data_IF_346269908542
#
_entry.id   IF_346269908542
#
_cell.length_a   1.000
_cell.length_b   1.000
_cell.length_c   1.000
_cell.angle_alpha   90.00
_cell.angle_beta   90.00
_cell.angle_gamma   90.00
#
_symmetry.space_group_name_H-M   'P 1'
#
loop_
_entity.id
_entity.type
_entity.pdbx_description
1 polymer ?
#
# COMPACT_ATOMS: atom_id res chain seq x y z
N UNK A 1 19.46 -23.71 43.72
CA UNK A 1 19.96 -22.68 43.51
C UNK A 1 21.11 -22.27 44.84
N UNK A 2 20.75 -22.32 46.16
CA UNK A 2 21.48 -22.08 47.31
C UNK A 2 22.71 -22.71 47.53
N UNK A 3 22.73 -23.83 46.92
CA UNK A 3 23.88 -24.71 46.99
C UNK A 3 25.17 -24.31 46.09
N UNK A 4 24.70 -23.71 45.19
CA UNK A 4 26.07 -23.43 44.14
C UNK A 4 26.23 -21.80 44.07
N UNK A 5 25.59 -20.79 44.97
CA UNK A 5 26.06 -19.79 44.99
C UNK A 5 27.22 -19.61 45.68
N UNK A 6 27.13 -20.27 47.20
CA UNK A 6 27.89 -20.74 48.45
C UNK A 6 29.56 -20.86 48.04
N UNK A 7 29.92 -21.56 46.81
CA UNK A 7 30.81 -21.72 46.52
C UNK A 7 31.96 -20.74 45.60
N UNK A 8 30.94 -20.26 44.71
CA UNK A 8 31.67 -19.08 43.60
C UNK A 8 31.50 -17.69 43.66
N UNK A 9 30.92 -17.05 44.62
CA UNK A 9 30.14 -15.49 44.30
C UNK A 9 29.30 -15.04 43.96
N UNK A 10 28.61 -14.33 43.70
CA UNK A 10 27.14 -14.02 42.51
C UNK A 10 28.31 -13.64 41.20
N UNK A 11 29.13 -13.22 40.95
CA UNK A 11 30.06 -13.24 39.81
C UNK A 11 30.43 -14.34 38.93
N UNK A 12 30.86 -15.13 40.10
CA UNK A 12 31.13 -16.57 39.19
C UNK A 12 30.28 -17.74 39.19
N UNK A 13 29.15 -17.21 39.74
CA UNK A 13 27.82 -18.25 39.27
C UNK A 13 27.54 -18.27 38.02
N UNK A 14 27.28 -16.86 37.62
CA UNK A 14 26.14 -16.72 35.74
C UNK A 14 27.53 -17.30 35.32
N UNK A 15 29.32 -17.18 35.01
CA UNK A 15 29.83 -17.92 34.37
C UNK A 15 29.81 -19.59 34.08
N UNK A 16 29.81 -20.03 35.15
CA UNK A 16 29.21 -21.36 35.80
C UNK A 16 28.23 -21.90 34.87
N UNK A 17 26.77 -20.99 35.13
CA UNK A 17 25.74 -21.39 34.72
C UNK A 17 25.83 -21.85 33.18
N UNK A 18 26.67 -20.28 32.69
CA UNK A 18 26.63 -20.46 31.06
C UNK A 18 27.72 -21.63 30.58
N UNK A 19 28.46 -22.05 31.03
CA UNK A 19 29.77 -23.07 31.05
C UNK A 19 28.64 -24.36 31.08
N UNK A 20 28.00 -24.60 32.28
CA UNK A 20 27.44 -25.96 32.49
C UNK A 20 25.83 -26.07 32.26
N UNK A 21 25.56 -24.97 31.66
CA UNK A 21 23.61 -25.08 31.40
C UNK A 21 23.59 -24.86 29.83
N UNK A 22 23.16 -25.54 29.50
CA UNK A 22 22.81 -25.18 27.85
C UNK A 22 21.18 -24.01 27.94
N UNK A 23 21.64 -22.91 27.05
CA UNK A 23 20.62 -21.64 27.45
C UNK A 23 19.61 -22.38 26.78
N UNK A 24 17.93 -22.26 27.12
CA UNK A 24 16.67 -22.70 26.56
C UNK A 24 16.50 -21.49 25.18
N UNK A 25 16.35 -22.95 24.23
CA UNK A 25 16.05 -21.73 23.28
C UNK A 25 15.10 -20.78 23.00
N UNK A 26 14.84 -20.12 24.06
CA UNK A 26 13.57 -19.24 24.28
C UNK A 26 13.70 -18.11 22.75
N UNK A 27 14.37 -17.63 22.08
CA UNK A 27 14.33 -17.04 21.01
C UNK A 27 13.77 -17.82 19.68
N UNK A 28 14.18 -18.92 19.78
CA UNK A 28 13.78 -19.71 18.49
C UNK A 28 12.28 -20.37 18.69
N UNK A 29 12.04 -21.17 19.55
CA UNK A 29 10.75 -21.32 20.16
C UNK A 29 9.53 -19.92 20.13
N UNK A 30 9.77 -18.86 20.92
CA UNK A 30 9.33 -17.70 20.95
C UNK A 30 9.31 -16.93 19.08
N UNK A 31 10.03 -17.39 18.41
CA UNK A 31 10.47 -16.26 16.97
C UNK A 31 9.22 -17.44 16.15
N UNK A 32 9.08 -19.11 16.56
CA UNK A 32 8.16 -19.84 15.75
C UNK A 32 6.39 -19.20 16.08
N UNK A 33 6.53 -19.02 17.34
CA UNK A 33 4.75 -18.07 17.93
C UNK A 33 4.58 -17.22 17.38
N UNK A 34 5.51 -16.36 17.16
CA UNK A 34 5.45 -14.61 16.61
C UNK A 34 5.03 -15.33 15.22
N UNK A 35 5.89 -15.85 14.28
CA UNK A 35 5.90 -15.79 13.11
C UNK A 35 4.46 -16.59 12.88
N UNK A 36 3.80 -17.83 13.45
CA UNK A 36 2.79 -18.03 13.28
C UNK A 36 1.70 -16.90 13.38
N UNK A 37 1.80 -16.41 14.19
CA UNK A 37 0.62 -14.86 14.69
C UNK A 37 0.46 -14.06 13.46
N UNK A 38 2.13 -13.67 12.52
CA UNK A 38 2.13 -12.85 11.67
C UNK A 38 1.31 -13.37 10.88
N UNK A 39 1.72 -14.79 10.24
CA UNK A 39 1.08 -14.91 8.97
C UNK A 39 -0.59 -14.88 9.13
N UNK A 40 -1.00 -15.49 10.45
CA UNK A 40 -2.29 -15.25 10.67
C UNK A 40 -3.03 -13.69 10.51
N UNK A 41 -2.32 -12.92 11.07
CA UNK A 41 -2.80 -11.52 10.84
C UNK A 41 -2.79 -10.63 9.74
N UNK A 42 -1.74 -11.03 8.61
CA UNK A 42 -1.48 -10.77 7.53
C UNK A 42 -2.63 -11.00 6.60
N UNK A 43 -2.88 -12.42 6.72
CA UNK A 43 -3.92 -12.98 6.06
C UNK A 43 -5.41 -12.13 6.26
N UNK A 44 -5.57 -11.66 7.46
CA UNK A 44 -6.51 -10.57 8.06
C UNK A 44 -6.58 -9.39 7.58
N UNK A 45 -5.39 -9.02 7.40
CA UNK A 45 -5.18 -7.32 6.80
C UNK A 45 -5.20 -7.35 5.70
N UNK A 46 -4.96 -8.59 4.69
CA UNK A 46 -5.31 -8.23 3.40
C UNK A 46 -7.12 -8.35 2.90
N UNK A 47 -7.45 -9.19 4.00
CA UNK A 47 -8.86 -9.43 3.66
C UNK A 47 -9.94 -7.67 4.24
N UNK A 48 -9.12 -7.21 4.95
CA UNK A 48 -9.93 -6.05 5.24
C UNK A 48 -9.49 -5.14 4.48
N UNK A 49 -7.81 -5.12 4.08
CA UNK A 49 -8.07 -3.84 3.06
C UNK A 49 -8.12 -3.93 1.61
N UNK A 50 -8.66 -5.25 0.98
CA UNK A 50 -9.33 -5.52 -0.17
C UNK A 50 -10.67 -4.88 0.06
N UNK A 51 -11.50 -5.36 1.25
CA UNK A 51 -12.96 -4.93 1.59
C UNK A 51 -12.86 -3.57 1.63
N UNK A 52 -11.99 -2.42 2.35
CA UNK A 52 -11.96 -1.29 2.49
C UNK A 52 -12.11 -0.75 1.02
N UNK A 53 -11.44 -1.11 0.45
CA UNK A 53 -10.47 -0.80 -1.06
C UNK A 53 -12.39 -0.71 -1.90
N UNK A 54 -12.82 -1.88 -1.60
CA UNK A 54 -14.11 -2.25 -2.41
C UNK A 54 -15.14 -1.84 -1.74
N UNK A 55 -15.51 -1.29 -0.96
CA UNK A 55 -16.68 -0.79 -0.29
C UNK A 55 -16.66 1.02 -0.20
N UNK A 56 -15.44 1.48 -1.55
CA UNK A 56 -15.38 2.84 -1.04
C UNK A 56 -15.73 3.34 -2.05
N UNK A 57 -16.64 4.74 -2.30
CA UNK A 57 -16.93 5.12 -3.55
C UNK A 57 -16.44 6.20 -4.30
N UNK A 58 -15.37 6.06 -3.36
CA UNK A 58 -14.20 7.77 -3.95
C UNK A 58 -14.54 9.13 -4.15
N UNK A 59 -15.30 9.16 -3.15
CA UNK A 59 -15.88 10.71 -2.41
C UNK A 59 -14.69 11.19 -1.65
N UNK A 60 -14.52 12.77 -1.35
CA UNK A 60 -13.60 13.06 -0.89
C UNK A 60 -14.11 13.17 0.63
N UNK A 61 -13.20 12.79 1.70
CA UNK A 61 -13.76 12.96 3.38
C UNK A 61 -14.09 14.23 3.18
N UNK A 62 -13.44 15.23 2.86
CA UNK A 62 -13.98 16.48 3.10
C UNK A 62 -13.56 17.35 1.97
N UNK A 63 -13.91 18.91 1.99
CA UNK A 63 -13.00 19.74 1.60
C UNK A 63 -11.28 19.57 1.39
N UNK A 64 -10.71 19.69 2.62
CA UNK A 64 -9.86 19.74 2.78
C UNK A 64 -8.83 18.42 3.00
N UNK A 65 -9.91 17.36 2.82
CA UNK A 65 -9.44 15.89 2.99
C UNK A 65 -9.75 15.02 1.87
N UNK A 66 -8.94 15.33 0.88
CA UNK A 66 -9.56 15.13 -0.72
C UNK A 66 -9.30 13.81 -1.15
N UNK A 67 -8.57 12.96 -0.14
CA UNK A 67 -8.72 11.30 -0.13
C UNK A 67 -9.69 10.92 0.21
N UNK A 68 -10.15 9.33 -0.57
CA UNK A 68 -10.89 8.35 0.05
C UNK A 68 -10.84 7.83 1.27
N UNK A 69 -11.78 7.54 2.20
CA UNK A 69 -11.85 6.99 3.34
C UNK A 69 -11.27 5.96 3.33
N UNK A 70 -11.30 4.86 2.64
CA UNK A 70 -10.94 3.73 2.55
C UNK A 70 -9.27 3.58 2.65
N UNK A 71 -8.25 5.04 2.22
CA UNK A 71 -6.78 4.74 2.72
C UNK A 71 -6.67 5.43 4.07
N UNK A 72 -7.18 5.74 4.90
CA UNK A 72 -7.30 6.36 5.85
C UNK A 72 -7.52 4.68 7.14
N UNK A 73 -8.42 3.91 6.26
CA UNK A 73 -8.82 2.82 7.41
C UNK A 73 -7.64 1.74 7.24
N UNK A 74 -7.44 1.92 5.86
CA UNK A 74 -6.07 1.08 5.49
C UNK A 74 -4.88 1.35 6.68
N UNK A 75 -4.46 2.20 6.75
CA UNK A 75 -3.42 2.81 7.82
C UNK A 75 -3.72 2.49 8.89
N UNK A 76 -4.94 2.85 9.17
CA UNK A 76 -5.15 2.12 11.06
C UNK A 76 -5.69 1.24 11.52
N UNK A 77 -5.79 0.11 10.22
CA UNK A 77 -5.56 -1.38 10.32
C UNK A 77 -4.11 -1.64 10.56
N UNK A 78 -3.42 -1.24 9.59
CA UNK A 78 -2.03 -1.34 9.64
C UNK A 78 -0.98 -0.98 10.71
N UNK A 79 -1.82 0.24 11.51
CA UNK A 79 -1.47 1.05 12.85
C UNK A 79 -1.53 -0.31 13.90
N UNK A 80 -2.55 -0.45 14.18
CA UNK A 80 -2.87 -1.07 15.21
C UNK A 80 -2.55 -2.69 15.11
N UNK A 81 -2.43 -3.13 13.50
CA UNK A 81 -1.64 -4.61 13.89
C UNK A 81 -0.25 -4.37 13.96
N UNK A 82 0.34 -3.28 13.86
CA UNK A 82 1.51 -2.86 14.46
C UNK A 82 2.31 -3.00 16.01
N UNK A 83 1.19 -2.17 16.43
CA UNK A 83 0.90 -1.76 18.03
C UNK A 83 0.88 -3.81 18.59
N UNK A 84 -0.15 -4.09 17.98
CA UNK A 84 -0.19 -5.29 18.47
C UNK A 84 1.26 -6.26 18.13
N UNK A 85 1.83 -6.53 17.29
CA UNK A 85 3.11 -7.01 17.34
C UNK A 85 4.31 -6.68 18.53
N UNK A 86 4.25 -5.38 18.39
CA UNK A 86 5.33 -4.56 19.36
C UNK A 86 4.69 -4.55 21.33
N UNK A 87 3.06 -5.00 20.99
CA UNK A 87 2.65 -5.83 22.26
C UNK A 87 3.56 -7.09 22.71
N UNK A 88 4.09 -7.76 21.98
CA UNK A 88 4.77 -9.10 22.66
C UNK A 88 5.83 -8.52 23.15
N UNK A 89 5.86 -9.42 24.58
CA UNK A 89 6.83 -9.04 25.62
C UNK A 89 7.95 -10.59 25.65
N UNK A 90 8.10 -11.29 24.35
CA UNK A 90 8.61 -12.26 24.18
C UNK A 90 10.14 -11.69 23.42
N UNK A 91 11.27 -12.28 22.72
CA UNK A 91 12.07 -12.01 22.20
C UNK A 91 12.07 -12.52 20.79
N UNK A 92 12.05 -11.37 20.15
CA UNK A 92 12.31 -11.29 18.63
C UNK A 92 13.22 -11.50 17.57
N UNK A 93 13.61 -11.99 16.84
CA UNK A 93 14.79 -12.04 16.02
C UNK A 93 14.19 -10.71 14.93
N UNK A 94 15.03 -10.32 13.92
CA UNK A 94 15.20 -9.85 12.45
C UNK A 94 14.29 -9.83 11.58
N UNK A 95 14.47 -11.68 11.66
CA UNK A 95 13.31 -12.65 10.79
C UNK A 95 11.96 -11.99 11.03
N UNK A 96 11.50 -11.92 11.87
CA UNK A 96 9.95 -11.77 12.43
C UNK A 96 9.92 -10.83 12.17
N UNK A 97 10.59 -9.94 12.14
CA UNK A 97 10.17 -8.01 11.80
C UNK A 97 9.80 -8.01 10.15
N UNK A 98 10.92 -8.57 9.12
CA UNK A 98 11.17 -8.73 8.03
C UNK A 98 10.08 -9.54 7.64
N UNK A 99 9.74 -10.54 8.13
CA UNK A 99 8.06 -11.02 7.89
C UNK A 99 6.99 -9.98 7.75
N UNK A 100 6.69 -9.45 8.96
CA UNK A 100 5.99 -8.97 9.27
C UNK A 100 5.68 -7.73 8.53
N UNK A 101 6.56 -6.74 8.04
CA UNK A 101 6.77 -5.91 7.21
C UNK A 101 6.83 -5.89 5.39
N UNK A 102 7.41 -7.38 5.20
CA UNK A 102 6.84 -7.52 3.72
C UNK A 102 5.38 -7.86 3.77
N UNK A 103 4.70 -8.81 4.78
CA UNK A 103 3.20 -8.61 4.79
C UNK A 103 2.41 -7.16 4.72
N UNK A 104 2.99 -6.09 4.95
CA UNK A 104 2.66 -4.81 5.15
C UNK A 104 2.49 -4.12 3.91
N UNK A 105 4.07 -4.48 3.06
CA UNK A 105 4.00 -3.86 1.90
C UNK A 105 3.32 -4.08 1.22
N UNK A 106 3.25 -6.09 1.00
CA UNK A 106 2.28 -6.80 0.56
C UNK A 106 0.41 -5.95 0.35
N UNK A 107 0.30 -5.91 1.35
CA UNK A 107 -1.00 -5.04 1.78
C UNK A 107 -1.27 -4.07 0.85
N UNK A 108 -0.13 -2.93 0.88
CA UNK A 108 -0.34 -1.58 0.28
C UNK A 108 -0.14 -1.88 -1.08
N UNK A 109 0.38 -2.74 -1.37
CA UNK A 109 0.60 -3.00 -3.02
C UNK A 109 -1.13 -3.08 -3.94
N UNK A 110 -1.92 -4.34 -2.78
CA UNK A 110 -2.97 -4.92 -3.11
C UNK A 110 -3.93 -3.83 -3.15
N UNK A 111 -4.32 -2.49 -1.89
CA UNK A 111 -4.53 -1.49 -1.94
C UNK A 111 -4.17 -0.68 -3.27
N UNK A 112 -3.10 -0.61 -3.30
CA UNK A 112 -2.95 0.04 -4.71
C UNK A 112 -3.41 -0.13 -6.15
N UNK A 113 -3.15 -1.71 -6.51
CA UNK A 113 -3.97 -2.50 -7.37
C UNK A 113 -5.08 -2.37 -7.60
N UNK A 114 -6.39 -2.14 -6.13
CA UNK A 114 -7.29 -2.15 -6.43
C UNK A 114 -8.02 -0.58 -7.01
N UNK A 115 -6.79 0.18 -5.86
CA UNK A 115 -7.05 1.76 -6.49
C UNK A 115 -7.18 2.02 -8.00
N UNK A 116 -6.34 1.11 -8.68
CA UNK A 116 -5.59 1.51 -10.31
C UNK A 116 -6.50 0.11 -11.10
N UNK A 117 -7.48 -0.69 -10.83
CA UNK A 117 -7.97 -1.80 -11.36
C UNK A 117 -9.08 -1.19 -12.26
N UNK A 118 -9.61 -0.37 -11.98
CA UNK A 118 -10.61 0.38 -12.75
C UNK A 118 -10.11 1.34 -14.13
N UNK A 119 -9.45 1.57 -14.00
CA UNK A 119 -8.71 2.19 -15.06
C UNK A 119 -8.54 1.37 -16.14
N UNK A 120 -9.17 1.74 -17.62
CA UNK A 120 -8.91 1.13 -18.73
C UNK A 120 -7.59 1.71 -19.31
N UNK A 121 -7.21 1.04 -20.50
CA UNK A 121 -6.47 1.61 -21.77
C UNK A 121 -6.68 2.56 -22.31
N UNK A 122 -6.10 3.96 -22.86
CA UNK A 122 -7.00 4.78 -23.76
C UNK A 122 -7.58 3.94 -24.94
N UNK A 123 -6.66 2.95 -25.48
CA UNK A 123 -7.30 2.69 -26.68
C UNK A 123 -8.37 1.57 -26.73
N UNK A 124 -9.14 1.38 -25.35
CA UNK A 124 -10.04 0.38 -25.11
C UNK A 124 -11.36 2.13 -25.34
N UNK A 125 -10.99 3.27 -24.73
CA UNK A 125 -12.02 4.36 -24.57
C UNK A 125 -12.48 4.55 -25.84
N UNK A 126 -11.99 4.16 -27.24
CA UNK A 126 -12.46 4.52 -29.05
C UNK A 126 -12.93 3.46 -29.38
N UNK A 127 -14.45 4.12 -29.60
CA UNK A 127 -15.50 3.19 -29.74
C UNK A 127 -14.75 2.59 -31.14
N UNK A 128 -15.27 1.72 -31.56
CA UNK A 128 -15.43 0.97 -32.76
C UNK A 128 -15.93 1.93 -33.78
N UNK A 129 -15.19 2.13 -34.97
CA UNK A 129 -15.47 2.66 -36.15
C UNK A 129 -17.04 2.29 -36.72
N UNK A 130 -18.20 3.05 -36.70
CA UNK A 130 -19.18 2.46 -37.11
C UNK A 130 -19.33 1.78 -38.84
N UNK A 131 -19.71 0.69 -39.09
CA UNK A 131 -19.98 0.21 -40.23
C UNK A 131 -20.84 1.31 -41.14
N UNK A 132 -20.40 1.56 -42.05
CA UNK A 132 -20.89 2.16 -43.18
C UNK A 132 -22.23 1.84 -43.38
N UNK A 133 -23.15 2.85 -42.63
CA UNK A 133 -24.44 2.47 -43.22
C UNK A 133 -24.82 3.04 -44.03
N UNK A 134 -24.73 3.18 -45.43
CA UNK A 134 -25.18 3.65 -46.66
C UNK A 134 -26.59 3.77 -46.68
N UNK A 135 -27.42 4.92 -46.19
CA UNK A 135 -28.60 5.10 -46.77
C UNK A 135 -28.49 5.27 -48.30
N UNK A 136 -29.34 4.13 -48.61
CA UNK A 136 -29.84 3.41 -49.86
C UNK A 136 -31.40 3.94 -50.13
N UNK A 137 -31.49 5.16 -50.76
CA UNK A 137 -32.96 5.13 -51.33
C UNK A 137 -32.88 4.35 -52.43
N UNK A 138 -33.12 3.29 -52.45
CA UNK A 138 -33.14 1.65 -53.73
C UNK A 138 -33.53 2.47 -55.01
N UNK A 139 -32.67 2.96 -55.78
CA UNK A 139 -33.19 2.88 -57.14
C UNK A 139 -31.90 1.42 -57.70
N UNK A 140 -32.66 0.35 -58.37
CA UNK A 140 -31.82 -0.80 -58.79
C UNK A 140 -30.10 -0.79 -58.73
N UNK A 141 -29.70 -1.95 -58.28
CA UNK A 141 -29.07 -3.18 -58.86
C UNK A 141 -28.58 -3.91 -58.00
N UNK A 142 -28.69 -5.26 -58.63
CA UNK A 142 -28.37 -6.57 -58.14
C UNK A 142 -26.96 -6.86 -57.82
N UNK A 143 -25.85 -6.55 -57.10
CA UNK A 143 -24.26 -7.37 -57.51
C UNK A 143 -24.45 -7.92 -56.44
N UNK A 144 -23.60 -9.15 -56.32
CA UNK A 144 -23.44 -10.43 -55.07
C UNK A 144 -22.02 -9.72 -54.85
N UNK A 145 -21.68 -8.51 -53.92
CA UNK A 145 -20.31 -8.10 -52.80
C UNK A 145 -20.20 -9.32 -51.98
N UNK A 146 -19.85 -9.97 -51.48
CA UNK A 146 -19.12 -10.83 -50.13
C UNK A 146 -18.80 -10.46 -49.12
N UNK A 147 -20.25 -10.42 -48.20
CA UNK A 147 -20.34 -9.12 -47.26
C UNK A 147 -18.94 -9.96 -46.23
N UNK A 148 -17.56 -9.71 -45.76
CA UNK A 148 -16.64 -9.45 -44.53
C UNK A 148 -17.88 -9.69 -43.29
N UNK A 149 -18.32 -10.56 -42.64
CA UNK A 149 -19.16 -9.98 -41.41
C UNK A 149 -18.33 -10.19 -40.16
N UNK A 150 -17.48 -8.80 -40.64
CA UNK A 150 -16.90 -8.22 -39.56
C UNK A 150 -17.33 -8.98 -38.06
N UNK A 151 -16.89 -9.53 -37.33
CA UNK A 151 -16.85 -9.74 -36.18
C UNK A 151 -17.55 -8.81 -35.25
N UNK A 152 -18.42 -8.07 -35.02
CA UNK A 152 -18.95 -6.97 -33.71
C UNK A 152 -18.73 -7.92 -33.20
N UNK A 153 -17.43 -7.44 -32.22
CA UNK A 153 -17.01 -7.98 -30.94
C UNK A 153 -17.74 -7.24 -30.34
N UNK A 154 -19.07 -7.84 -28.99
CA UNK A 154 -20.31 -6.58 -27.85
C UNK A 154 -19.11 -6.44 -27.35
N UNK A 155 -19.01 -4.99 -27.48
CA UNK A 155 -18.63 -3.85 -26.32
C UNK A 155 -19.07 -4.47 -24.87
N UNK A 156 -18.31 -4.92 -24.26
CA UNK A 156 -17.89 -5.96 -23.21
C UNK A 156 -19.03 -4.70 -22.15
N UNK A 157 -20.15 -5.07 -21.55
CA UNK A 157 -20.78 -4.38 -20.74
C UNK A 157 -19.76 -4.42 -19.71
N UNK A 158 -19.27 -5.13 -18.98
CA UNK A 158 -18.47 -4.72 -17.88
C UNK A 158 -17.57 -3.22 -18.01
N UNK A 159 -16.91 -3.49 -19.12
CA UNK A 159 -16.13 -2.34 -19.49
C UNK A 159 -16.91 -0.85 -19.44
N UNK A 160 -17.85 -0.88 -19.88
CA UNK A 160 -18.99 0.19 -20.05
C UNK A 160 -19.74 0.71 -18.26
N UNK A 161 -19.61 -0.22 -16.97
CA UNK A 161 -20.23 0.13 -16.15
C UNK A 161 -18.44 0.37 -15.17
N UNK A 162 -17.49 0.19 -15.78
CA UNK A 162 -16.20 0.49 -15.33
C UNK A 162 -16.01 2.01 -16.04
N UNK A 163 -15.96 2.56 -17.01
CA UNK A 163 -16.14 3.37 -17.48
C UNK A 163 -16.79 4.47 -16.66
N UNK A 164 -18.34 4.11 -16.66
CA UNK A 164 -18.97 5.10 -15.89
C UNK A 164 -18.58 5.45 -14.44
N UNK A 165 -17.72 4.58 -13.58
CA UNK A 165 -17.29 4.77 -12.35
C UNK A 165 -15.78 5.71 -12.35
N UNK A 166 -15.29 5.80 -13.65
CA UNK A 166 -14.39 6.82 -13.54
C UNK A 166 -14.40 8.01 -14.56
N UNK A 167 -15.09 9.27 -13.26
CA UNK A 167 -15.35 10.31 -13.16
C UNK A 167 -14.69 11.26 -13.34
N UNK A 168 -14.05 12.34 -13.83
CA UNK A 168 -13.03 13.29 -13.26
C UNK A 168 -12.57 13.47 -11.89
N UNK A 169 -13.51 13.51 -11.35
CA UNK A 169 -13.73 13.87 -9.58
C UNK A 169 -13.20 12.61 -8.83
N UNK A 170 -13.90 11.40 -8.97
CA UNK A 170 -13.39 9.95 -8.72
C UNK A 170 -12.04 9.65 -9.21
N UNK A 171 -11.24 10.09 -9.84
CA UNK A 171 -9.66 10.28 -10.48
C UNK A 171 -9.09 10.82 -9.68
N UNK A 172 -9.43 12.26 -9.47
CA UNK A 172 -8.73 13.41 -8.81
C UNK A 172 -8.44 12.69 -7.31
N UNK A 173 -9.79 11.88 -6.69
CA UNK A 173 -9.49 11.50 -5.36
C UNK A 173 -8.90 9.94 -5.62
N UNK A 174 -9.13 9.20 -6.07
CA UNK A 174 -7.89 8.24 -6.21
C UNK A 174 -6.37 8.85 -6.55
N UNK A 175 -6.19 9.80 -6.97
CA UNK A 175 -5.13 9.97 -7.48
C UNK A 175 -4.97 10.85 -5.35
N UNK A 176 -5.09 11.55 -5.09
CA UNK A 176 -4.97 12.54 -4.04
C UNK A 176 -4.62 11.05 -2.54
N UNK A 177 -5.62 9.75 -2.88
CA UNK A 177 -5.30 8.68 -1.96
C UNK A 177 -3.99 8.00 -2.23
N UNK A 178 -3.42 7.57 -3.02
CA UNK A 178 -2.23 7.21 -3.44
C UNK A 178 -0.87 8.18 -3.30
N UNK A 179 -1.27 9.35 -3.35
CA UNK A 179 -0.14 10.62 -2.40
C UNK A 179 -0.21 10.14 -0.89
N UNK A 180 -1.75 10.13 -0.65
CA UNK A 180 -1.14 10.21 0.92
C UNK A 180 -0.70 9.15 1.75
N UNK A 181 -1.11 7.87 0.71
CA UNK A 181 -0.47 6.93 1.03
C UNK A 181 0.91 6.70 1.10
N UNK A 182 1.52 7.15 -0.17
CA UNK A 182 2.68 7.12 -0.02
C UNK A 182 3.10 7.82 1.36
N UNK A 183 2.31 9.13 1.35
CA UNK A 183 3.03 10.03 3.22
C UNK A 183 2.82 8.87 4.42
N UNK A 184 1.68 8.40 4.18
CA UNK A 184 1.87 7.48 5.39
C UNK A 184 2.46 6.22 5.69
N UNK A 185 2.93 5.87 4.62
CA UNK A 185 4.21 4.49 4.40
C UNK A 185 5.32 4.89 5.20
N UNK A 186 5.73 6.50 4.80
CA UNK A 186 6.98 7.04 4.95
C UNK A 186 6.74 7.28 6.68
N UNK A 187 5.94 7.40 7.15
CA UNK A 187 5.82 7.69 9.02
C UNK A 187 5.40 6.39 9.29
N UNK A 188 5.34 5.32 8.58
CA UNK A 188 4.87 3.94 9.26
C UNK A 188 6.15 3.44 9.19
N UNK A 189 7.07 3.05 8.19
CA UNK A 189 8.70 2.65 8.37
C UNK A 189 9.44 3.62 9.78
N UNK A 190 8.97 5.00 9.48
CA UNK A 190 10.17 5.52 11.12
C UNK A 190 9.56 4.83 12.20
N UNK A 191 8.37 4.61 12.58
CA UNK A 191 7.63 4.36 13.60
C UNK A 191 8.09 2.77 14.05
N UNK A 192 8.01 2.40 12.97
CA UNK A 192 8.25 0.65 12.78
C UNK A 192 9.82 0.36 13.24
N UNK A 193 10.82 1.11 12.33
CA UNK A 193 12.23 1.57 12.86
C UNK A 193 12.71 2.13 14.54
N UNK A 194 11.71 2.98 14.77
CA UNK A 194 12.16 3.32 16.13
C UNK A 194 11.53 2.24 16.84
N UNK A 195 10.67 1.96 16.98
CA UNK A 195 9.70 0.73 17.89
C UNK A 195 10.77 -0.26 17.94
N UNK A 196 11.59 -0.69 16.75
CA UNK A 196 12.49 -1.94 16.67
C UNK A 196 13.84 -1.57 17.50
N UNK A 197 14.11 -0.47 17.45
CA UNK A 197 15.57 0.39 17.99
C UNK A 197 15.21 0.41 19.38
N UNK A 198 14.38 1.00 19.95
CA UNK A 198 14.10 1.07 21.42
C UNK A 198 13.68 -0.40 21.86
N UNK A 199 13.29 -1.88 21.20
CA UNK A 199 13.34 -2.57 21.93
C UNK A 199 14.65 -3.38 21.75
N UNK A 200 15.54 -3.44 20.65
CA UNK A 200 17.27 -3.65 21.08
C UNK A 200 18.09 -3.10 21.97
N UNK A 201 17.71 -2.18 21.73
CA UNK A 201 18.40 -1.01 23.50
C UNK A 201 18.00 -1.37 24.59
N UNK A 202 17.18 -2.12 24.90
CA UNK A 202 16.36 -2.34 26.35
C UNK A 202 17.41 -4.21 26.33
N UNK A 203 17.01 -4.74 25.03
CA UNK A 203 18.21 -5.83 25.07
C UNK A 203 19.65 -6.07 25.49
N UNK A 204 19.95 -4.98 24.95
CA UNK A 204 21.00 -4.39 25.08
C UNK A 204 21.51 -4.01 26.75
N UNK A 205 20.79 -3.15 26.78
CA UNK A 205 20.89 -2.37 28.67
C UNK A 205 20.90 -3.55 29.56
N UNK A 206 20.00 -4.88 29.16
CA UNK A 206 19.79 -6.03 29.74
C UNK A 206 21.68 -6.84 30.05
N UNK A 207 22.12 -6.78 28.51
CA UNK A 207 23.09 -7.23 28.65
C UNK A 207 24.37 -6.41 29.73
N UNK A 208 24.23 -5.02 29.13
CA UNK A 208 26.05 -4.07 29.28
C UNK A 208 25.51 -4.02 31.05
N UNK A 209 24.49 -4.12 31.65
CA UNK A 209 24.40 -4.64 33.27
C UNK A 209 25.04 -5.71 33.19
N UNK A 210 25.30 -6.89 32.60
CA UNK A 210 26.30 -7.89 32.59
C UNK A 210 27.69 -8.27 32.01
N UNK A 211 27.60 -7.27 31.05
CA UNK A 211 29.25 -7.85 30.58
C UNK A 211 29.76 -6.51 29.62
N UNK A 212 30.74 -6.08 30.35
CA UNK A 212 30.95 -4.42 29.38
C UNK A 212 31.92 -4.98 28.05
N UNK A 213 31.21 -4.73 26.29
CA UNK A 213 31.31 -4.74 25.50
C UNK A 213 30.43 -5.17 24.35
N UNK A 214 29.55 -4.37 23.55
CA UNK A 214 28.67 -4.75 22.47
C UNK A 214 28.57 -4.08 21.22
N UNK A 215 29.57 -3.85 20.20
CA UNK A 215 29.41 -2.64 18.71
C UNK A 215 27.81 -3.09 18.83
N UNK A 216 27.24 -1.95 17.82
CA UNK A 216 25.68 -1.04 17.43
C UNK A 216 25.81 -1.81 16.84
N UNK A 217 24.70 -3.21 17.05
CA UNK A 217 23.55 -3.83 15.85
C UNK A 217 22.71 -3.38 15.02
N UNK A 218 22.72 -1.55 14.54
CA UNK A 218 21.34 -1.49 14.07
C UNK A 218 21.67 -1.93 12.47
N UNK A 219 21.29 -3.05 12.45
CA UNK A 219 21.24 -3.23 10.60
C UNK A 219 19.80 -2.07 9.75
N UNK A 220 20.56 -1.32 9.01
CA UNK A 220 19.80 -0.52 8.32
C UNK A 220 18.50 -0.80 7.63
N UNK A 221 17.85 -0.93 8.16
CA UNK A 221 16.19 -0.97 7.95
C UNK A 221 15.88 -0.21 6.91
N UNK A 222 16.59 0.64 6.31
CA UNK A 222 15.65 1.30 4.70
C UNK A 222 15.66 0.46 4.20
N UNK A 223 14.29 0.92 3.25
CA UNK A 223 13.56 0.18 2.08
C UNK A 223 12.73 -0.91 2.36
N UNK A 224 12.31 -1.48 3.49
CA UNK A 224 10.89 -2.55 3.82
C UNK A 224 9.87 -2.28 3.46
N UNK A 225 9.78 -1.04 2.69
CA UNK A 225 8.43 -0.57 1.58
C UNK A 225 8.75 -0.42 0.18
N UNK A 226 9.88 -1.11 -0.13
CA UNK A 226 10.05 -0.47 -1.63
C UNK A 226 9.15 -1.14 -2.56
N UNK A 227 8.42 -2.40 -1.96
CA UNK A 227 7.53 -3.02 -3.03
C UNK A 227 6.41 -1.52 -3.67
N UNK A 228 5.67 -1.52 -2.06
CA UNK A 228 4.68 -0.32 -2.18
C UNK A 228 5.06 1.03 -2.92
N UNK A 229 6.27 1.45 -2.63
CA UNK A 229 6.62 2.88 -3.22
C UNK A 229 6.63 2.78 -4.74
N UNK A 230 7.29 1.37 -4.97
CA UNK A 230 7.46 1.56 -6.88
C UNK A 230 6.02 1.50 -7.36
N UNK A 231 4.95 0.65 -7.00
CA UNK A 231 3.77 -0.14 -6.95
C UNK A 231 2.96 1.03 -6.98
N UNK A 232 3.06 2.32 -6.05
CA UNK A 232 2.19 3.53 -5.94
C UNK A 232 2.43 4.34 -7.02
N UNK A 233 3.76 4.62 -6.78
CA UNK A 233 4.19 5.75 -8.22
C UNK A 233 4.03 5.31 -9.77
N UNK A 234 3.91 3.83 -9.75
CA UNK A 234 3.68 3.02 -11.03
C UNK A 234 2.29 3.87 -11.47
N UNK A 235 1.02 3.54 -10.03
CA UNK A 235 -0.07 3.56 -9.94
C UNK A 235 -0.31 5.18 -10.30
N UNK A 236 0.66 5.98 -9.67
CA UNK A 236 0.27 7.34 -9.78
C UNK A 236 0.27 7.71 -11.21
N UNK A 237 1.30 8.06 -11.81
CA UNK A 237 1.74 7.89 -13.51
C UNK A 237 0.37 7.21 -14.25
N UNK A 238 -0.07 5.67 -14.26
CA UNK A 238 -0.79 5.51 -14.66
C UNK A 238 -2.11 6.42 -14.45
N UNK A 239 -2.60 7.18 -13.58
CA UNK A 239 -3.76 7.89 -12.97
C UNK A 239 -3.55 8.74 -14.05
N UNK A 240 -2.23 9.29 -14.11
CA UNK A 240 -1.84 10.74 -14.76
C UNK A 240 -1.69 10.55 -16.24
N UNK A 241 -1.02 9.75 -16.45
CA UNK A 241 -1.07 8.90 -18.18
C UNK A 241 -3.15 9.40 -18.56
N UNK A 242 -3.48 8.43 -18.18
CA UNK A 242 -4.78 8.17 -18.27
C UNK A 242 -5.59 9.85 -18.37
N UNK A 243 -5.33 10.53 -17.17
CA UNK A 243 -6.29 12.35 -17.19
C UNK A 243 -5.09 12.64 -18.06
N UNK A 244 -4.30 12.63 -19.05
CA UNK A 244 -3.30 13.69 -19.71
C UNK A 244 -2.62 15.04 -18.65
N UNK A 245 -2.15 14.23 -17.51
CA UNK A 245 -1.63 15.22 -16.41
C UNK A 245 0.31 14.30 -16.85
N UNK A 246 1.03 15.46 -17.15
CA UNK A 246 2.63 14.56 -17.44
C UNK A 246 3.13 14.85 -15.80
N UNK A 247 3.87 13.43 -15.41
CA UNK A 247 4.47 13.65 -14.23
C UNK A 247 5.48 14.19 -13.80
N UNK A 248 6.16 15.25 -15.07
CA UNK A 248 7.40 16.02 -15.03
C UNK A 248 6.98 17.26 -14.26
N UNK A 249 6.12 17.63 -14.47
CA UNK A 249 5.29 19.04 -13.50
C UNK A 249 5.25 18.94 -12.00
N UNK A 250 4.95 17.27 -11.37
CA UNK A 250 4.91 17.33 -10.28
C UNK A 250 6.04 17.01 -9.27
N UNK A 251 7.05 17.02 -10.00
CA UNK A 251 8.45 16.73 -8.67
C UNK A 251 9.23 18.28 -8.48
N UNK A 252 8.42 18.56 -7.46
CA UNK A 252 9.07 20.05 -6.87
C UNK A 252 8.72 20.40 -5.21
N UNK A 253 9.56 20.67 -4.61
CA UNK A 253 9.14 20.49 -3.34
C UNK A 253 7.68 21.32 -2.57
N UNK A 254 6.88 20.54 -1.36
CA UNK A 254 5.60 21.04 -1.97
C UNK A 254 6.05 22.46 -1.15
N UNK A 255 6.02 23.43 -1.84
CA UNK A 255 5.41 24.60 -1.59
C UNK A 255 4.14 24.98 -2.63
N UNK A 256 2.96 26.01 -1.74
CA UNK A 256 1.76 25.99 -1.80
C UNK A 256 1.29 26.06 -3.15
N UNK A 257 2.44 26.33 -4.12
CA UNK A 257 1.18 26.33 -5.58
C UNK A 257 1.24 25.20 -6.25
N UNK A 258 1.84 23.90 -5.90
CA UNK A 258 1.62 22.40 -6.39
C UNK A 258 -0.23 21.89 -6.09
N UNK A 259 -0.35 22.36 -4.84
CA UNK A 259 -2.15 22.35 -4.16
C UNK A 259 -3.00 23.34 -5.11
N UNK A 260 -2.66 24.65 -6.08
CA UNK A 260 -3.21 25.20 -6.72
C UNK A 260 -3.03 24.63 -8.56
N UNK A 261 -2.36 24.14 -9.02
CA UNK A 261 -2.46 23.42 -10.24
C UNK A 261 -2.84 22.42 -10.20
N UNK A 262 -2.94 21.24 -9.35
CA UNK A 262 -4.12 20.06 -9.84
C UNK A 262 -5.28 20.29 -9.20
N UNK A 263 -5.63 21.62 -8.24
CA UNK A 263 -6.59 22.37 -7.95
C UNK A 263 -7.30 22.60 -9.21
N UNK A 264 -6.66 23.82 -9.69
CA UNK A 264 -7.41 24.72 -10.81
C UNK A 264 -7.70 23.78 -12.24
N UNK A 265 -7.26 22.35 -12.06
CA UNK A 265 -7.87 21.48 -13.34
C UNK A 265 -8.46 20.51 -12.83
N UNK A 266 -8.97 20.11 -11.67
CA UNK A 266 -9.61 19.55 -10.95
C UNK A 266 -10.84 20.35 -11.25
N UNK A 267 -10.74 21.42 -10.46
CA UNK A 267 -11.84 22.45 -10.13
C UNK A 267 -12.22 23.16 -11.47
N UNK A 268 -11.48 23.39 -13.01
CA UNK A 268 -12.03 23.64 -13.95
C UNK A 268 -13.07 22.36 -14.92
N UNK A 269 -12.63 21.20 -14.38
CA UNK A 269 -13.49 19.87 -15.10
C UNK A 269 -14.67 20.04 -14.31
N UNK A 270 -14.77 20.29 -12.78
CA UNK A 270 -16.21 20.12 -11.76
C UNK A 270 -16.90 21.51 -12.42
N UNK A 271 -16.25 22.49 -13.17
CA UNK A 271 -17.19 23.98 -13.35
C UNK A 271 -17.97 23.66 -14.77
N UNK A 272 -17.14 22.90 -15.83
CA UNK A 272 -17.51 22.54 -17.01
C UNK A 272 -18.55 22.13 -17.02
N UNK A 273 -19.42 21.26 -16.00
CA UNK A 273 -20.84 20.94 -16.09
C UNK A 273 -21.87 21.83 -15.67
N UNK A 274 -21.88 23.02 -15.43
CA UNK A 274 -22.51 23.98 -14.42
C UNK A 274 -22.91 24.91 -16.04
N UNK A 275 -22.71 25.66 -16.98
CA UNK A 275 -22.14 25.88 -17.89
C UNK A 275 -23.30 25.36 -19.22
N UNK A 276 -23.87 24.43 -18.98
CA UNK A 276 -24.82 24.73 -20.47
C UNK A 276 -26.02 23.66 -20.05
N UNK A 277 -26.41 24.61 -19.39
CA UNK A 277 -28.25 24.90 -19.94
C UNK A 277 -28.79 26.64 -19.10
N UNK A 278 -28.84 26.81 -19.94
CA UNK A 278 -29.64 28.49 -20.24
C UNK A 278 -29.56 28.43 -21.66
#
# INVERSE_FOLDING_TARGET
MSVMASVVGDDGLDSLCRQKLVPYEIESKSGTVVLRWVNGQLERVETWVKRAAEQETWDPISPQQRHGGSIVEVYRIIEETADQFFAFKVPMRIGELNSFCRGIDKAFQIYTQLVTQPIVDKEDLVPLVPVLTRYKKEHGIKAFVKKEIQEVRPVDERKSSEIVQLTMSKLCVRLNSLYYAISQLGKLEDSISERWAKRQNDKINIRRSVNGKSKSLVSNQKNQFDGSRREINAAIDRVCEFTGLKPGHILGPPTAIHRQYVQKRCFASSIGHYCRSA
#
